data_IF_682696616067
#
_entry.id   IF_682696616067
#
_cell.length_a   1.000
_cell.length_b   1.000
_cell.length_c   1.000
_cell.angle_alpha   90.00
_cell.angle_beta   90.00
_cell.angle_gamma   90.00
#
_symmetry.space_group_name_H-M   'P 1'
#
loop_
_entity.id
_entity.type
_entity.pdbx_description
1 polymer ?
#
# COMPACT_ATOMS: atom_id res chain seq x y z
N UNK A 1 -22.16 -6.22 12.77
CA UNK A 1 -21.92 -7.33 13.90
C UNK A 1 -21.89 -8.59 13.01
N UNK A 2 -22.80 -8.84 11.61
CA UNK A 2 -22.92 -9.59 10.46
C UNK A 2 -22.02 -9.95 10.46
N UNK A 3 -20.50 -9.30 10.14
CA UNK A 3 -19.05 -10.45 9.33
C UNK A 3 -18.58 -10.77 10.75
N UNK A 4 -19.12 -10.67 11.76
CA UNK A 4 -18.60 -11.78 13.34
C UNK A 4 -18.29 -12.83 13.33
N UNK A 5 -19.67 -13.48 12.64
CA UNK A 5 -19.32 -14.67 12.71
C UNK A 5 -18.30 -15.51 11.08
N UNK A 6 -17.88 -14.71 10.21
CA UNK A 6 -17.33 -15.13 9.01
C UNK A 6 -15.90 -15.27 9.83
N UNK A 7 -15.47 -13.69 10.17
CA UNK A 7 -14.13 -13.60 11.31
C UNK A 7 -13.52 -14.52 12.13
N UNK A 8 -14.66 -15.17 13.02
CA UNK A 8 -14.44 -16.07 14.15
C UNK A 8 -14.14 -17.65 12.80
N UNK A 9 -14.85 -17.42 11.81
CA UNK A 9 -14.91 -19.07 11.24
C UNK A 9 -13.18 -18.55 10.89
N UNK A 10 -12.55 -17.66 9.81
CA UNK A 10 -11.65 -17.74 9.50
C UNK A 10 -10.76 -17.96 10.91
N UNK A 11 -10.72 -16.85 11.74
CA UNK A 11 -9.72 -16.96 13.23
C UNK A 11 -9.57 -18.78 13.54
N UNK A 12 -10.95 -19.54 13.47
CA UNK A 12 -10.69 -21.02 14.13
C UNK A 12 -9.89 -21.45 12.71
N UNK A 13 -10.24 -21.64 11.46
CA UNK A 13 -9.68 -22.01 10.22
C UNK A 13 -7.62 -22.24 10.47
N UNK A 14 -7.54 -20.74 10.99
CA UNK A 14 -6.25 -20.42 10.93
C UNK A 14 -5.32 -21.18 12.35
N UNK A 15 -6.26 -21.28 13.47
CA UNK A 15 -5.57 -21.67 14.76
C UNK A 15 -5.47 -23.37 14.66
N UNK A 16 -7.01 -23.97 13.43
CA UNK A 16 -6.37 -25.23 13.20
C UNK A 16 -4.84 -25.82 12.58
N UNK A 17 -4.65 -24.44 11.46
CA UNK A 17 -3.77 -25.23 10.53
C UNK A 17 -2.54 -24.65 11.32
N UNK A 18 -2.18 -24.05 11.94
CA UNK A 18 -1.09 -23.90 13.26
C UNK A 18 -1.10 -24.27 14.35
N UNK A 19 -2.00 -25.62 13.98
CA UNK A 19 -1.59 -26.66 14.90
C UNK A 19 -2.01 -26.32 16.56
N UNK A 20 -2.77 -24.71 16.80
CA UNK A 20 -2.64 -24.53 18.35
C UNK A 20 -3.96 -24.86 18.62
N UNK A 21 -3.61 -25.19 20.28
CA UNK A 21 -5.04 -25.58 20.78
C UNK A 21 -5.99 -23.88 20.90
N UNK A 22 -5.34 -23.02 21.15
CA UNK A 22 -6.15 -21.66 21.08
C UNK A 22 -4.97 -20.85 20.47
N UNK A 23 -5.91 -19.48 19.83
CA UNK A 23 -4.91 -18.77 19.34
C UNK A 23 -5.26 -17.56 20.19
N UNK A 24 -3.83 -16.90 20.56
CA UNK A 24 -3.39 -16.07 21.21
C UNK A 24 -3.39 -14.46 20.06
N UNK A 25 -2.95 -13.29 20.72
CA UNK A 25 -2.60 -12.04 19.99
C UNK A 25 -1.84 -11.48 18.97
N UNK A 26 -0.20 -12.55 19.24
CA UNK A 26 0.38 -12.57 18.11
C UNK A 26 0.33 -13.66 17.62
N UNK A 27 -0.71 -14.66 17.37
CA UNK A 27 -0.89 -15.55 16.13
C UNK A 27 -1.83 -15.24 15.61
N UNK A 28 -2.63 -13.99 15.69
CA UNK A 28 -3.56 -13.47 14.74
C UNK A 28 -2.83 -12.78 13.42
N UNK A 29 -1.65 -12.36 13.82
CA UNK A 29 -0.82 -11.65 12.62
C UNK A 29 0.40 -12.58 12.20
N UNK A 30 0.09 -13.97 13.05
CA UNK A 30 1.01 -14.60 12.22
C UNK A 30 1.02 -15.49 10.80
N UNK A 31 1.63 -15.60 10.54
CA UNK A 31 1.90 -16.19 9.19
C UNK A 31 2.02 -17.47 9.02
N UNK A 32 1.07 -17.94 7.69
CA UNK A 32 0.81 -19.20 7.52
C UNK A 32 2.03 -19.96 6.94
N UNK A 33 2.56 -20.62 7.02
CA UNK A 33 3.44 -21.37 6.46
C UNK A 33 4.88 -20.53 6.44
N UNK A 34 6.05 -20.72 5.17
CA UNK A 34 7.08 -20.25 4.70
C UNK A 34 7.00 -18.71 3.43
N UNK A 35 7.55 -17.73 4.65
CA UNK A 35 7.26 -16.51 3.94
C UNK A 35 8.37 -16.07 3.47
N UNK A 36 9.08 -16.59 2.21
CA UNK A 36 10.76 -16.82 2.05
C UNK A 36 10.99 -15.88 1.21
N UNK A 37 10.01 -14.98 0.39
CA UNK A 37 10.44 -14.13 -0.78
C UNK A 37 10.47 -12.72 -0.21
N UNK A 38 12.22 -12.43 -0.14
CA UNK A 38 12.35 -10.84 0.14
C UNK A 38 12.28 -10.24 -1.13
N UNK A 39 11.55 -8.95 -1.45
CA UNK A 39 11.40 -8.31 -2.67
C UNK A 39 12.80 -6.93 -2.72
N UNK A 40 13.48 -6.58 -3.63
CA UNK A 40 14.32 -5.51 -3.99
C UNK A 40 12.97 -4.41 -4.02
N UNK A 41 13.36 -3.38 -3.77
CA UNK A 41 12.53 -2.15 -3.67
C UNK A 41 11.97 -2.02 -5.24
N UNK A 42 13.29 -2.57 -6.55
CA UNK A 42 12.35 -2.32 -7.94
C UNK A 42 12.13 -3.32 -7.97
N UNK A 43 12.52 -4.49 -7.60
CA UNK A 43 11.17 -5.98 -7.99
C UNK A 43 9.39 -5.58 -7.62
N UNK A 44 9.57 -4.90 -6.40
CA UNK A 44 8.57 -4.12 -6.36
C UNK A 44 7.18 -3.34 -6.68
N UNK A 45 8.52 -1.93 -7.31
CA UNK A 45 8.12 -1.17 -8.03
C UNK A 45 7.47 -1.67 -9.39
N UNK A 46 8.18 -2.54 -9.97
CA UNK A 46 8.06 -3.45 -10.95
C UNK A 46 6.83 -4.25 -10.86
N UNK A 47 6.65 -4.93 -10.24
CA UNK A 47 5.61 -5.58 -9.72
C UNK A 47 4.16 -4.95 -9.71
N UNK A 48 4.55 -3.54 -9.26
CA UNK A 48 2.85 -2.40 -8.80
C UNK A 48 2.62 -2.30 -10.40
N UNK A 49 4.17 -1.76 -11.27
CA UNK A 49 3.23 -1.24 -12.65
C UNK A 49 3.02 -2.19 -13.80
N UNK A 50 3.52 -3.61 -13.38
CA UNK A 50 3.28 -4.97 -13.99
C UNK A 50 1.46 -4.80 -14.34
N UNK A 51 0.90 -5.19 -12.53
CA UNK A 51 -0.54 -5.27 -12.22
C UNK A 51 -1.31 -3.94 -12.29
N UNK A 52 -0.71 -2.77 -12.56
CA UNK A 52 -1.97 -1.84 -12.75
C UNK A 52 -1.99 -1.51 -14.27
N UNK A 53 -1.31 -2.06 -15.27
CA UNK A 53 -1.11 -2.05 -16.63
C UNK A 53 -2.15 -2.41 -17.51
N UNK A 54 -2.92 -3.75 -17.07
CA UNK A 54 -4.13 -4.30 -17.31
C UNK A 54 -5.04 -3.62 -17.14
N UNK A 55 -5.46 -2.94 -15.75
CA UNK A 55 -6.50 -2.31 -15.23
C UNK A 55 -6.38 -0.93 -15.63
N UNK A 56 -5.54 -0.38 -15.16
CA UNK A 56 -5.48 1.31 -15.89
C UNK A 56 -4.00 1.59 -16.36
N UNK A 57 -4.10 1.67 -17.94
CA UNK A 57 -2.80 2.28 -18.04
C UNK A 57 -2.05 3.63 -17.83
N UNK A 58 -3.24 4.30 -17.43
CA UNK A 58 -3.22 6.12 -17.23
C UNK A 58 -2.53 5.74 -15.62
N UNK A 59 -2.77 4.75 -15.04
CA UNK A 59 -2.15 4.68 -13.43
C UNK A 59 -0.61 4.17 -13.91
N UNK A 60 -0.84 3.02 -14.12
CA UNK A 60 0.43 2.46 -14.86
C UNK A 60 1.71 3.86 -15.36
N UNK A 61 1.30 4.13 -16.36
CA UNK A 61 1.73 5.74 -16.36
C UNK A 61 2.79 6.74 -15.37
N UNK A 62 1.85 6.66 -14.68
CA UNK A 62 1.82 7.62 -13.84
C UNK A 62 2.69 7.24 -12.58
N UNK A 63 2.36 5.98 -11.93
CA UNK A 63 3.42 5.53 -11.11
C UNK A 63 5.03 5.16 -12.02
N UNK A 64 4.84 4.63 -13.25
CA UNK A 64 6.14 5.17 -13.79
C UNK A 64 6.74 6.44 -13.64
N UNK A 65 6.15 7.09 -13.97
CA UNK A 65 6.61 8.00 -13.73
C UNK A 65 7.53 8.85 -12.52
N UNK A 66 6.43 8.56 -10.99
CA UNK A 66 6.77 8.37 -10.06
C UNK A 66 7.84 8.27 -9.14
N UNK A 67 8.34 6.83 -9.79
CA UNK A 67 9.36 6.28 -9.42
C UNK A 67 10.92 7.17 -10.50
N UNK A 68 10.88 7.58 -11.55
CA UNK A 68 11.43 8.16 -12.01
C UNK A 68 11.56 9.10 -12.18
N UNK A 69 10.67 9.85 -11.47
CA UNK A 69 11.17 11.40 -11.03
C UNK A 69 11.60 11.51 -9.71
N UNK A 70 11.85 9.70 -9.24
CA UNK A 70 12.00 9.94 -7.59
C UNK A 70 11.55 10.59 -6.15
N UNK A 71 10.41 9.76 -6.62
CA UNK A 71 9.13 10.63 -5.45
C UNK A 71 8.86 9.66 -4.46
N UNK A 72 9.41 8.30 -4.74
CA UNK A 72 9.43 7.67 -3.28
C UNK A 72 10.58 7.50 -2.59
N UNK A 73 10.30 7.43 -1.12
CA UNK A 73 11.70 7.54 -0.52
C UNK A 73 11.85 6.05 0.59
N UNK A 74 11.92 5.29 0.02
CA UNK A 74 11.56 3.95 0.65
C UNK A 74 13.08 3.41 1.57
N UNK A 75 14.02 3.86 1.21
CA UNK A 75 15.27 3.47 2.39
C UNK A 75 15.50 3.25 3.35
N UNK A 76 15.72 1.87 3.65
CA UNK A 76 15.40 1.79 5.55
C UNK A 76 16.86 1.71 6.16
N UNK A 77 16.83 2.96 6.66
CA UNK A 77 17.94 3.66 7.34
C UNK A 77 17.88 3.68 8.48
N UNK A 78 19.04 4.00 10.02
CA UNK A 78 19.03 4.24 10.99
C UNK A 78 18.03 5.45 11.31
N UNK A 79 17.29 5.88 12.76
CA UNK A 79 16.48 7.18 12.93
C UNK A 79 15.79 7.27 12.25
N UNK A 80 15.34 6.48 10.88
CA UNK A 80 13.85 6.98 9.56
C UNK A 80 12.75 6.74 10.70
N UNK A 81 11.94 7.35 10.09
CA UNK A 81 10.61 6.94 10.74
C UNK A 81 9.67 5.78 10.33
N UNK A 82 9.48 4.71 10.86
CA UNK A 82 8.35 3.07 10.58
C UNK A 82 7.02 4.27 10.19
N UNK A 83 6.59 3.03 8.96
CA UNK A 83 5.27 2.93 8.64
C UNK A 83 5.35 3.99 6.79
N UNK A 84 4.40 4.35 6.45
CA UNK A 84 4.52 4.99 4.99
C UNK A 84 3.48 6.04 5.31
N UNK A 85 3.06 7.14 4.28
CA UNK A 85 2.26 8.04 4.07
C UNK A 85 2.66 8.32 2.37
N UNK A 86 1.56 9.12 2.17
CA UNK A 86 1.60 9.82 0.88
C UNK A 86 0.91 11.65 1.16
N UNK A 87 2.15 12.62 0.33
CA UNK A 87 1.76 14.00 0.91
C UNK A 87 1.60 14.81 -0.59
N UNK A 88 1.07 15.61 -0.64
CA UNK A 88 1.06 16.47 -2.19
C UNK A 88 1.50 17.67 -1.80
N UNK A 89 2.15 18.34 -2.57
CA UNK A 89 2.93 19.44 -3.11
C UNK A 89 2.42 20.06 -4.14
N UNK A 90 1.28 21.35 -3.59
CA UNK A 90 0.47 21.96 -4.73
C UNK A 90 1.12 22.46 -5.59
N UNK A 91 1.71 23.69 -4.97
CA UNK A 91 3.05 24.42 -6.02
C UNK A 91 3.55 23.85 -6.66
N UNK A 92 4.34 22.98 -6.71
CA UNK A 92 4.68 22.04 -7.85
C UNK A 92 4.02 20.81 -8.24
N UNK A 93 2.83 20.97 -8.24
CA UNK A 93 1.99 20.29 -8.65
C UNK A 93 2.89 18.24 -8.67
N UNK A 94 3.10 18.56 -7.41
CA UNK A 94 4.08 16.73 -7.46
C UNK A 94 3.25 16.39 -6.09
N UNK A 95 3.52 14.54 -5.68
CA UNK A 95 2.96 13.94 -4.46
C UNK A 95 5.05 13.32 -4.09
N UNK A 96 4.81 13.48 -2.69
CA UNK A 96 5.79 12.37 -1.98
C UNK A 96 5.19 11.27 -1.45
N UNK A 97 5.57 9.92 -1.67
CA UNK A 97 5.47 8.90 -0.84
C UNK A 97 6.58 8.85 0.19
N UNK A 98 6.68 8.16 1.12
CA UNK A 98 7.28 8.31 2.19
C UNK A 98 6.56 6.52 2.79
N UNK A 99 8.32 5.72 2.44
CA UNK A 99 8.48 4.21 3.22
C UNK A 99 9.45 3.88 3.86
N UNK A 100 9.21 3.20 4.75
CA UNK A 100 10.35 2.35 5.74
C UNK A 100 10.31 1.04 5.28
N UNK A 101 11.24 0.41 3.65
CA UNK A 101 10.41 -0.49 2.68
C UNK A 101 11.73 -1.77 3.75
N UNK A 102 10.61 -2.97 4.07
CA UNK A 102 11.79 -3.99 4.29
C UNK A 102 11.64 -5.23 3.32
N UNK A 103 10.68 -5.23 2.68
CA UNK A 103 11.00 -6.37 1.17
C UNK A 103 9.99 -7.29 1.45
N UNK A 104 9.09 -6.94 2.39
CA UNK A 104 8.04 -8.16 2.91
C UNK A 104 7.10 -7.81 1.92
N UNK A 105 6.25 -8.78 1.43
CA UNK A 105 5.14 -8.46 0.37
C UNK A 105 3.78 -7.23 1.38
N UNK A 106 4.09 -7.72 2.62
CA UNK A 106 3.06 -6.21 3.20
C UNK A 106 3.72 -4.95 2.20
N UNK A 107 4.65 -4.49 2.41
CA UNK A 107 5.65 -3.53 2.24
C UNK A 107 5.00 -2.92 0.27
N UNK A 108 4.97 -4.19 -0.14
CA UNK A 108 4.95 -4.16 -1.66
C UNK A 108 3.27 -3.86 -1.72
N UNK A 109 2.33 -4.22 -1.05
CA UNK A 109 0.79 -4.10 -0.85
C UNK A 109 0.99 -2.51 -0.36
N UNK A 110 1.61 -2.14 0.87
CA UNK A 110 1.47 -0.70 1.38
C UNK A 110 2.43 0.33 0.06
N UNK A 111 3.27 0.26 -0.75
CA UNK A 111 4.02 0.99 -2.03
C UNK A 111 2.38 1.07 -2.91
N UNK A 112 2.18 0.22 -3.23
CA UNK A 112 0.70 0.33 -3.49
C UNK A 112 -0.30 0.93 -3.75
N UNK A 113 -0.79 0.93 -2.05
CA UNK A 113 -1.53 1.85 -1.16
C UNK A 113 -1.25 3.17 -1.59
N UNK A 114 0.29 3.79 -0.73
CA UNK A 114 0.40 5.31 -1.13
C UNK A 114 0.51 5.57 -2.48
N UNK A 115 0.73 4.69 -3.31
CA UNK A 115 1.23 5.39 -5.26
C UNK A 115 -0.55 5.28 -5.32
N UNK A 116 -1.61 4.90 -4.60
CA UNK A 116 -2.81 4.88 -4.81
C UNK A 116 -3.58 6.30 -4.73
N UNK A 117 -3.26 7.00 -3.13
CA UNK A 117 -3.19 8.50 -2.59
C UNK A 117 -2.43 9.13 -3.83
N UNK A 118 -1.07 9.02 -3.99
CA UNK A 118 -0.42 10.05 -4.72
C UNK A 118 -1.37 10.03 -6.57
N UNK A 119 -1.50 8.89 -6.93
CA UNK A 119 -2.83 9.13 -8.58
C UNK A 119 -3.74 9.90 -7.96
N UNK A 120 -4.38 9.29 -7.10
CA UNK A 120 -5.93 10.46 -6.68
C UNK A 120 -5.54 12.07 -6.28
N UNK A 121 -4.58 12.30 -5.61
CA UNK A 121 -4.09 13.86 -6.08
C UNK A 121 -3.52 14.28 -7.46
N UNK A 122 -3.08 13.28 -7.87
CA UNK A 122 -2.51 13.40 -9.60
C UNK A 122 -3.82 14.21 -10.36
N UNK A 123 -4.81 13.22 -10.16
CA UNK A 123 -6.02 13.69 -11.01
C UNK A 123 -6.65 14.76 -10.91
N UNK A 124 -6.74 15.46 -9.51
CA UNK A 124 -7.14 16.54 -8.88
C UNK A 124 -6.51 18.03 -8.95
N UNK A 125 -5.21 17.79 -10.07
CA UNK A 125 -3.67 18.48 -10.04
C UNK A 125 -4.28 20.16 -10.10
N UNK A 126 -5.28 20.17 -11.21
CA UNK A 126 -5.65 21.06 -11.94
C UNK A 126 -7.05 21.96 -11.25
N UNK A 127 -7.56 21.55 -10.20
CA UNK A 127 -8.57 22.16 -9.34
C UNK A 127 -7.69 23.12 -8.42
N UNK A 128 -8.60 24.42 -8.27
CA UNK A 128 -8.32 25.02 -7.35
C UNK A 128 -7.69 24.65 -5.74
N UNK A 129 -6.52 25.18 -5.54
CA UNK A 129 -5.88 23.77 -3.84
C UNK A 129 -6.91 23.75 -3.05
N UNK A 130 -7.67 25.04 -2.46
CA UNK A 130 -9.15 24.54 -1.65
C UNK A 130 -10.10 23.47 -2.10
N UNK A 131 -10.31 23.20 -3.42
CA UNK A 131 -11.23 22.30 -4.01
C UNK A 131 -10.81 20.82 -3.69
N UNK A 132 -9.03 20.62 -3.78
CA UNK A 132 -8.57 19.59 -3.31
C UNK A 132 -8.77 18.71 -2.42
N UNK A 133 -9.55 19.16 -1.11
CA UNK A 133 -9.72 18.30 0.12
C UNK A 133 -10.50 17.46 -0.38
N UNK A 134 -10.39 16.47 0.14
CA UNK A 134 -11.26 15.28 0.37
C UNK A 134 -11.33 14.35 1.81
N UNK A 135 -12.56 14.06 2.40
CA UNK A 135 -12.81 13.39 3.56
C UNK A 135 -11.82 11.64 3.44
N UNK A 136 -11.28 11.57 4.36
CA UNK A 136 -9.97 10.30 4.52
C UNK A 136 -10.73 8.89 3.95
N UNK A 137 -12.21 8.54 3.92
CA UNK A 137 -12.65 7.52 3.53
C UNK A 137 -12.96 7.49 1.58
N UNK A 138 -12.39 8.79 1.32
CA UNK A 138 -12.44 8.60 -0.05
C UNK A 138 -11.28 8.84 -0.08
N UNK A 139 -10.70 9.05 0.05
CA UNK A 139 -8.90 9.07 -0.04
C UNK A 139 -8.56 7.30 0.20
N UNK A 140 -8.91 6.43 1.06
CA UNK A 140 -8.98 4.81 1.20
C UNK A 140 -9.29 4.09 0.03
N UNK A 141 -10.35 4.67 -1.16
CA UNK A 141 -10.91 4.31 -1.98
C UNK A 141 -10.08 4.14 -2.73
N UNK A 142 -8.95 4.62 -3.77
CA UNK A 142 -7.93 4.68 -4.19
C UNK A 142 -6.52 3.93 -3.78
N UNK A 143 -6.30 4.09 -2.47
CA UNK A 143 -5.41 3.56 -2.19
C UNK A 143 -5.90 2.29 -1.70
N UNK A 144 -6.82 1.63 -1.26
CA UNK A 144 -7.39 0.11 -1.41
C UNK A 144 -7.48 -0.35 -2.26
N UNK A 145 -8.15 0.15 -3.39
CA UNK A 145 -7.97 -0.38 -4.89
C UNK A 145 -6.71 -0.85 -5.19
N UNK A 146 -5.37 -0.13 -5.25
CA UNK A 146 -4.29 -0.24 -5.79
C UNK A 146 -3.70 -1.69 -4.89
N UNK A 147 -3.81 -1.90 -3.43
CA UNK A 147 -3.57 -2.84 -3.26
C UNK A 147 -4.22 -4.44 -3.47
N UNK A 148 -5.41 -4.30 -4.12
CA UNK A 148 -6.12 -5.67 -4.59
C UNK A 148 -5.52 -5.71 -5.67
N UNK A 149 -5.01 -4.80 -6.48
CA UNK A 149 -4.82 -5.18 -8.08
C UNK A 149 -3.29 -5.54 -8.68
#
# INVERSE_FOLDING_TARGET
EESKAVFVEYLQRKKELLGLEKLTWFDVSAPLGQVSKAYTFDEAANFVVQHLQPVSPKMAEFVTSAFKQRWVEAENRGHKRAGAFCTSLPYSKETRVFMTFMGTADNVATLAHELGHAFHQHVMTDLPVLAQNYAMNVAETASTFNELV
#
